data_IF_730424498976
#
_entry.id   IF_730424498976
#
_cell.length_a   1.000
_cell.length_b   1.000
_cell.length_c   1.000
_cell.angle_alpha   90.00
_cell.angle_beta   90.00
_cell.angle_gamma   90.00
#
_symmetry.space_group_name_H-M   'P 1'
#
loop_
_entity.id
_entity.type
_entity.pdbx_description
1 polymer ?
#
# COMPACT_ATOMS: atom_id res chain seq x y z
N UNK A 1 13.89 -21.93 15.82
CA UNK A 1 14.30 -21.30 14.56
C UNK A 1 13.51 -20.23 15.02
N UNK A 2 14.06 -18.91 15.11
CA UNK A 2 12.96 -17.87 14.97
C UNK A 2 12.04 -17.58 13.90
N UNK A 3 11.04 -17.08 14.13
CA UNK A 3 9.96 -16.47 13.46
C UNK A 3 10.17 -15.14 13.60
N UNK A 4 10.31 -14.40 12.54
CA UNK A 4 10.17 -13.24 12.58
C UNK A 4 8.96 -12.13 11.54
N UNK A 5 7.84 -11.37 12.21
CA UNK A 5 6.54 -10.51 11.77
C UNK A 5 7.10 -9.70 11.20
N UNK A 6 6.65 -9.48 10.04
CA UNK A 6 6.78 -8.20 9.23
C UNK A 6 5.09 -7.70 9.41
N UNK A 7 4.73 -7.13 10.84
CA UNK A 7 3.82 -6.05 10.88
C UNK A 7 4.01 -4.70 10.53
N UNK A 8 3.15 -4.15 9.01
CA UNK A 8 3.34 -3.25 8.55
C UNK A 8 2.28 -2.34 8.47
N UNK A 9 1.46 -1.65 8.79
CA UNK A 9 0.49 -0.55 8.48
C UNK A 9 1.14 0.77 7.53
N UNK A 10 2.21 0.23 6.48
CA UNK A 10 2.72 1.42 5.81
C UNK A 10 4.22 0.56 4.97
N UNK A 11 4.46 1.62 4.06
CA UNK A 11 5.30 1.08 3.20
C UNK A 11 6.49 0.25 3.81
N UNK A 12 7.06 0.66 4.72
CA UNK A 12 7.84 0.48 5.91
C UNK A 12 8.19 -1.35 5.88
N UNK A 13 6.54 -1.79 5.93
CA UNK A 13 6.50 -3.25 6.38
C UNK A 13 7.05 -4.29 4.96
N UNK A 14 6.58 -3.50 3.79
CA UNK A 14 7.09 -4.57 2.62
C UNK A 14 8.36 -4.21 2.39
N UNK A 15 8.79 -2.81 2.54
CA UNK A 15 10.03 -2.94 2.03
C UNK A 15 11.46 -3.29 3.25
N UNK A 16 10.92 -3.76 4.66
CA UNK A 16 11.53 -4.39 5.27
C UNK A 16 11.97 -6.19 4.96
N UNK A 17 10.64 -6.30 4.72
CA UNK A 17 10.01 -7.81 4.12
C UNK A 17 10.71 -8.13 3.04
N UNK A 18 10.85 -7.12 1.70
CA UNK A 18 11.98 -7.32 1.16
C UNK A 18 13.36 -7.22 0.87
N UNK A 19 13.68 -6.51 1.96
CA UNK A 19 15.42 -6.09 2.36
C UNK A 19 16.06 -7.58 2.78
N UNK A 20 14.62 -7.94 3.86
CA UNK A 20 15.22 -8.72 4.62
C UNK A 20 15.51 -10.40 3.81
N UNK A 21 14.66 -10.11 2.51
CA UNK A 21 14.34 -11.15 1.10
C UNK A 21 16.05 -10.91 0.14
N UNK A 22 16.42 -10.05 0.11
CA UNK A 22 17.60 -9.58 -0.66
C UNK A 22 18.89 -9.40 0.07
N UNK A 23 18.53 -9.73 1.56
CA UNK A 23 20.06 -9.34 2.98
C UNK A 23 20.81 -11.25 2.27
N UNK A 24 21.73 -11.07 2.54
CA UNK A 24 22.57 -13.03 2.71
C UNK A 24 23.44 -13.25 3.48
N UNK A 25 22.82 -12.08 4.90
CA UNK A 25 23.49 -12.63 6.03
C UNK A 25 22.11 -13.13 6.71
N UNK A 26 20.99 -12.60 6.22
CA UNK A 26 19.73 -12.98 7.00
C UNK A 26 18.85 -14.49 6.71
N UNK A 27 19.89 -15.31 7.81
CA UNK A 27 19.67 -16.76 7.79
C UNK A 27 18.21 -16.85 8.38
N UNK A 28 17.49 -16.35 8.56
CA UNK A 28 16.12 -16.21 8.61
C UNK A 28 14.94 -15.94 7.77
N UNK A 29 14.11 -17.26 7.40
CA UNK A 29 13.37 -17.26 6.17
C UNK A 29 11.79 -16.98 6.97
N UNK A 30 11.59 -15.35 6.18
CA UNK A 30 10.02 -15.39 6.21
C UNK A 30 8.92 -16.00 6.05
N UNK A 31 8.22 -16.74 6.76
CA UNK A 31 7.02 -17.30 6.90
C UNK A 31 5.95 -16.31 5.99
N UNK A 32 5.77 -15.40 5.88
CA UNK A 32 4.23 -14.56 5.76
C UNK A 32 4.42 -13.09 5.95
N UNK A 33 4.05 -12.05 5.71
CA UNK A 33 3.90 -10.79 5.36
C UNK A 33 2.30 -10.49 5.93
N UNK A 34 2.57 -9.57 6.55
CA UNK A 34 0.97 -9.04 6.76
C UNK A 34 0.46 -7.23 6.89
N UNK A 35 0.11 -6.91 5.72
CA UNK A 35 -0.16 -5.50 5.45
C UNK A 35 -1.50 -5.45 5.68
N UNK A 36 -2.15 -3.95 6.85
CA UNK A 36 -3.40 -3.10 6.61
C UNK A 36 -3.28 -1.94 7.01
N UNK A 37 -4.00 -1.70 5.95
CA UNK A 37 -4.73 -0.56 5.18
C UNK A 37 -3.30 0.01 4.27
N UNK A 38 -2.22 -0.84 4.04
CA UNK A 38 -0.76 0.10 3.79
C UNK A 38 -1.09 1.26 2.55
N UNK A 39 0.03 2.04 2.52
CA UNK A 39 0.09 2.55 1.71
C UNK A 39 1.34 2.76 0.78
N UNK A 40 1.26 2.60 -0.37
CA UNK A 40 2.33 1.67 -1.56
C UNK A 40 3.09 2.29 -2.43
N UNK A 41 2.20 3.42 -2.99
CA UNK A 41 2.80 4.35 -3.56
C UNK A 41 2.24 5.73 -3.75
N UNK A 42 2.93 6.85 -4.38
CA UNK A 42 2.98 8.24 -4.26
C UNK A 42 3.04 8.70 -5.69
N UNK A 43 2.59 8.01 -6.91
CA UNK A 43 2.70 8.43 -8.16
C UNK A 43 1.18 8.75 -8.77
N UNK A 44 0.35 8.40 -8.41
CA UNK A 44 -1.36 8.57 -8.41
C UNK A 44 -1.70 8.88 -7.39
N UNK A 45 -1.83 10.02 -6.90
CA UNK A 45 -2.43 10.52 -5.59
C UNK A 45 -4.07 11.28 -6.25
N UNK A 46 -4.40 10.53 -7.11
CA UNK A 46 -5.54 10.84 -7.38
C UNK A 46 -6.49 9.62 -8.26
N UNK A 47 -6.45 8.51 -7.67
CA UNK A 47 -6.90 7.26 -7.75
C UNK A 47 -8.03 7.53 -7.23
N UNK A 48 -9.37 6.85 -7.70
CA UNK A 48 -10.40 6.59 -7.10
C UNK A 48 -10.66 6.73 -5.78
N UNK A 49 -10.19 5.55 -4.71
CA UNK A 49 -10.09 5.83 -3.50
C UNK A 49 -9.39 7.64 -3.08
N UNK A 50 -8.49 8.08 -3.52
CA UNK A 50 -7.78 9.29 -3.32
C UNK A 50 -9.10 10.65 -3.73
N UNK A 51 -9.76 10.23 -4.33
CA UNK A 51 -11.37 11.20 -4.76
C UNK A 51 -12.06 10.64 -3.82
N UNK A 52 -12.96 9.71 -3.78
CA UNK A 52 -13.92 9.37 -3.02
C UNK A 52 -13.56 9.28 -1.57
N UNK A 53 -12.24 9.01 -1.28
CA UNK A 53 -11.98 9.06 0.65
C UNK A 53 -11.76 10.49 0.86
N UNK A 54 -11.42 11.46 0.16
CA UNK A 54 -10.62 12.63 0.13
C UNK A 54 -10.77 13.23 1.37
N UNK A 55 -11.71 13.20 2.48
CA UNK A 55 -12.34 13.95 3.30
C UNK A 55 -12.29 12.59 3.88
N UNK A 56 -12.45 11.64 4.20
CA UNK A 56 -12.75 10.61 5.14
C UNK A 56 -12.54 10.39 6.71
N UNK A 57 -13.04 10.30 7.78
CA UNK A 57 -12.34 9.89 8.95
C UNK A 57 -11.51 9.30 8.99
N UNK A 58 -10.50 9.61 10.10
CA UNK A 58 -9.16 9.22 9.85
C UNK A 58 -8.00 9.48 9.12
N UNK A 59 -8.08 9.40 8.13
CA UNK A 59 -7.02 9.64 6.93
C UNK A 59 -7.46 10.73 5.44
N UNK A 60 -7.47 11.96 5.78
CA UNK A 60 -7.17 12.33 4.60
C UNK A 60 -6.74 13.12 3.36
N UNK A 61 -6.64 13.51 2.01
CA UNK A 61 -5.76 13.85 1.36
C UNK A 61 -4.91 14.80 1.44
N UNK A 62 -5.09 15.60 2.05
CA UNK A 62 -3.96 16.73 2.53
C UNK A 62 -3.21 16.34 3.67
N UNK A 63 -3.68 15.20 4.73
CA UNK A 63 -2.67 14.51 5.61
C UNK A 63 -1.54 13.92 5.03
N UNK A 64 -2.52 12.59 4.33
CA UNK A 64 -1.33 12.06 3.72
C UNK A 64 -0.40 12.77 2.18
N UNK A 65 -1.20 13.22 1.51
CA UNK A 65 0.01 14.52 0.60
C UNK A 65 0.89 15.21 2.10
N UNK A 66 0.77 15.65 2.76
CA UNK A 66 1.55 15.75 4.18
C UNK A 66 2.82 15.00 4.22
N UNK A 67 2.35 13.69 4.56
CA UNK A 67 3.50 12.64 5.27
C UNK A 67 4.14 12.39 4.26
N UNK A 68 3.69 12.25 2.54
CA UNK A 68 4.45 11.60 1.72
C UNK A 68 5.57 13.01 1.20
N UNK A 69 5.17 14.38 1.54
CA UNK A 69 6.28 14.98 1.14
C UNK A 69 6.95 15.00 2.20
N UNK A 70 6.84 15.25 3.13
CA UNK A 70 7.37 15.09 4.55
C UNK A 70 8.50 14.10 4.52
N UNK A 71 8.27 12.78 4.38
CA UNK A 71 9.11 11.72 3.98
C UNK A 71 10.13 12.09 2.95
N UNK A 72 10.02 12.55 2.16
CA UNK A 72 11.04 13.25 1.19
C UNK A 72 11.57 14.16 0.82
N UNK A 73 10.91 15.95 1.67
CA UNK A 73 11.44 16.68 2.08
C UNK A 73 10.58 17.38 2.50
N UNK A 74 11.72 18.55 3.20
CA UNK A 74 11.50 20.06 4.36
C UNK A 74 10.34 20.88 3.29
N UNK A 75 10.73 21.19 1.88
CA UNK A 75 9.92 21.58 0.77
C UNK A 75 8.35 21.87 1.07
N UNK A 76 8.04 22.66 0.87
CA UNK A 76 6.18 22.51 0.87
C UNK A 76 5.49 22.85 -0.65
N UNK A 77 6.90 23.20 -1.32
CA UNK A 77 6.55 22.89 -2.83
C UNK A 77 5.47 21.77 -3.40
N UNK A 78 6.59 20.53 -2.86
CA UNK A 78 6.15 19.25 -2.96
C UNK A 78 4.67 18.97 -2.58
N UNK A 79 4.66 19.46 -1.42
CA UNK A 79 3.12 19.05 -0.72
C UNK A 79 1.93 20.04 -1.66
N UNK A 80 2.03 20.78 -2.47
CA UNK A 80 1.18 21.15 -2.99
C UNK A 80 1.46 20.97 -4.00
N UNK A 81 2.33 20.07 -4.84
CA UNK A 81 2.05 19.49 -6.27
C UNK A 81 1.66 17.96 -5.97
N UNK A 82 1.98 17.60 -5.10
CA UNK A 82 1.06 16.20 -4.67
C UNK A 82 -0.40 16.26 -4.15
N UNK A 83 -0.69 17.53 -3.49
CA UNK A 83 -2.47 17.42 -3.26
C UNK A 83 -2.78 17.72 -4.86
N UNK A 84 -2.55 18.19 -5.76
CA UNK A 84 -2.88 18.39 -7.14
C UNK A 84 -2.62 17.54 -7.86
N UNK A 85 -1.83 15.59 -7.35
CA UNK A 85 -1.39 14.90 -8.49
C UNK A 85 -0.26 15.60 -9.21
N UNK A 86 -0.05 16.32 -9.19
CA UNK A 86 0.93 16.60 -10.22
C UNK A 86 2.50 17.01 -10.49
N UNK A 87 2.62 15.67 -10.18
CA UNK A 87 4.12 15.14 -9.58
C UNK A 87 4.87 14.17 -9.86
N UNK A 88 4.77 13.10 -10.80
CA UNK A 88 5.86 12.12 -11.46
C UNK A 88 5.80 12.69 -12.84
N UNK A 89 7.45 12.11 -13.16
CA UNK A 89 7.98 13.25 -14.56
C UNK A 89 7.75 12.58 -15.85
N UNK A 90 7.87 13.34 -17.01
CA UNK A 90 7.58 12.68 -18.12
C UNK A 90 8.25 12.20 -18.64
N UNK A 91 10.08 11.99 -18.12
CA UNK A 91 10.95 11.39 -18.18
C UNK A 91 10.85 9.54 -17.26
N UNK A 92 10.07 9.82 -16.40
CA UNK A 92 9.72 8.71 -15.78
C UNK A 92 8.33 7.74 -16.48
N UNK A 93 7.85 8.35 -17.63
CA UNK A 93 6.51 7.69 -17.71
C UNK A 93 6.49 6.40 -17.87
N UNK A 94 7.81 5.90 -18.00
CA UNK A 94 7.88 4.53 -17.95
C UNK A 94 7.53 3.90 -16.63
N UNK A 95 7.52 4.20 -15.87
CA UNK A 95 7.01 3.91 -14.06
C UNK A 95 5.60 3.80 -14.23
N UNK A 96 4.64 4.55 -14.42
CA UNK A 96 3.33 4.97 -14.60
C UNK A 96 2.71 2.54 -15.16
N UNK A 97 3.82 1.85 -15.63
CA UNK A 97 2.77 0.86 -16.12
C UNK A 97 3.02 -0.19 -14.84
N UNK A 98 3.70 0.12 -13.83
CA UNK A 98 3.54 -0.30 -12.09
C UNK A 98 2.34 0.33 -11.11
N UNK A 99 1.59 1.43 -11.75
CA UNK A 99 0.86 2.22 -10.78
C UNK A 99 -0.68 2.09 -11.75
N UNK A 100 -0.63 1.68 -13.51
CA UNK A 100 -1.76 1.59 -13.81
C UNK A 100 -3.04 1.07 -13.64
N UNK A 101 -3.82 1.92 -13.30
CA UNK A 101 -5.01 1.42 -12.72
C UNK A 101 -5.79 1.24 -13.45
N UNK A 102 -6.04 1.57 -14.89
CA UNK A 102 -6.40 1.23 -16.17
C UNK A 102 -6.61 -0.23 -16.37
N UNK A 103 -4.99 -0.91 -15.85
CA UNK A 103 -5.39 -2.31 -16.42
C UNK A 103 -4.95 -2.90 -14.44
N UNK A 104 -4.69 -1.99 -13.39
CA UNK A 104 -4.46 -3.21 -12.11
C UNK A 104 -5.67 -2.64 -11.27
N UNK A 105 -7.04 -1.33 -11.80
CA UNK A 105 -7.80 -2.30 -11.10
C UNK A 105 -9.33 -2.43 -11.72
N UNK A 106 -10.26 -2.66 -10.80
CA UNK A 106 -11.43 -3.60 -11.09
C UNK A 106 -12.34 -2.09 -12.32
N UNK A 107 -13.06 -2.60 -13.63
CA UNK A 107 -13.63 -1.45 -13.89
C UNK A 107 -14.79 -0.29 -13.18
N UNK A 108 -15.05 -1.00 -12.16
CA UNK A 108 -15.91 0.17 -11.21
C UNK A 108 -14.63 1.36 -10.75
N UNK A 109 -13.37 1.16 -10.82
CA UNK A 109 -12.47 2.15 -10.20
C UNK A 109 -11.54 2.93 -11.33
N UNK A 110 -12.18 3.78 -12.54
CA UNK A 110 -11.05 4.17 -13.62
C UNK A 110 -11.22 5.72 -13.71
N UNK A 111 -10.21 6.31 -13.29
CA UNK A 111 -9.57 8.06 -13.82
C UNK A 111 -8.35 8.67 -13.63
N UNK A 112 -7.75 9.37 -14.05
CA UNK A 112 -6.49 10.02 -14.00
C UNK A 112 -5.47 11.00 -14.34
N UNK A 113 -4.52 11.07 -13.54
CA UNK A 113 -3.32 12.92 -14.07
C UNK A 113 -2.28 12.31 -14.11
N UNK A 114 -1.10 13.79 -13.52
CA UNK A 114 0.16 14.40 -14.15
C UNK A 114 0.98 15.67 -13.63
N UNK A 115 2.51 16.40 -13.23
CA UNK A 115 3.62 15.30 -13.48
C UNK A 115 4.72 16.16 -13.25
N UNK A 116 5.45 15.92 -12.02
CA UNK A 116 7.26 16.56 -11.37
C UNK A 116 7.96 15.61 -10.59
N UNK A 117 9.19 15.31 -10.04
CA UNK A 117 9.89 14.59 -9.45
C UNK A 117 10.69 13.43 -8.46
N UNK A 118 10.60 13.54 -6.93
CA UNK A 118 11.29 12.80 -6.23
C UNK A 118 10.81 11.66 -5.53
N UNK A 119 9.41 10.77 -6.03
CA UNK A 119 8.65 9.53 -5.13
C UNK A 119 8.99 8.30 -5.75
N UNK A 120 10.07 8.01 -6.34
CA UNK A 120 10.54 6.87 -6.87
C UNK A 120 11.49 5.85 -6.61
N UNK A 121 11.39 6.40 -4.95
CA UNK A 121 12.32 5.09 -3.95
C UNK A 121 10.82 4.03 -3.90
N UNK A 122 11.48 2.64 -4.39
CA UNK A 122 10.85 1.12 -4.10
C UNK A 122 10.96 1.28 -2.78
N UNK A 123 11.61 1.53 -2.03
CA UNK A 123 11.60 1.54 0.06
C UNK A 123 9.99 2.16 0.30
N UNK A 124 10.06 3.71 -0.14
CA UNK A 124 8.89 4.47 0.50
C UNK A 124 7.83 3.90 -0.58
N UNK A 125 8.05 3.70 -2.06
CA UNK A 125 6.12 3.34 -2.54
C UNK A 125 7.29 1.49 -3.13
N UNK A 126 6.82 0.71 -2.38
CA UNK A 126 6.89 -0.64 -2.84
C UNK A 126 6.01 -1.34 -4.18
N UNK A 127 5.13 -0.70 -4.15
CA UNK A 127 3.99 -0.91 -5.95
C UNK A 127 4.74 -0.61 -6.84
N UNK A 128 5.98 0.25 -6.99
CA UNK A 128 6.93 0.42 -8.18
C UNK A 128 8.14 -0.43 -8.14
N UNK A 129 8.09 -2.02 -6.96
CA UNK A 129 9.26 -2.75 -6.43
C UNK A 129 9.06 -3.64 -8.37
N UNK A 130 10.27 -4.13 -8.79
CA UNK A 130 9.95 -5.43 -9.89
C UNK A 130 9.53 -6.48 -9.70
N UNK A 131 9.06 -7.25 -10.71
CA UNK A 131 8.78 -8.04 -10.58
C UNK A 131 9.21 -9.72 -10.01
N UNK A 132 10.57 -9.26 -10.38
CA UNK A 132 11.58 -10.48 -10.01
C UNK A 132 11.93 -10.55 -8.39
N UNK A 133 11.67 -9.22 -7.94
CA UNK A 133 11.12 -8.46 -6.61
C UNK A 133 10.21 -9.12 -5.76
N UNK A 134 9.23 -8.88 -6.38
CA UNK A 134 8.05 -9.23 -5.94
C UNK A 134 7.61 -10.87 -5.69
N UNK A 135 8.29 -11.47 -6.84
CA UNK A 135 7.66 -12.97 -6.53
C UNK A 135 8.21 -13.45 -5.91
N UNK A 136 9.57 -13.16 -4.76
CA UNK A 136 10.53 -13.54 -4.07
C UNK A 136 10.05 -13.60 -2.50
N UNK A 137 8.67 -12.74 -2.12
CA UNK A 137 8.09 -12.54 -1.27
C UNK A 137 7.19 -13.53 -0.40
N UNK A 138 6.99 -13.50 0.54
CA UNK A 138 6.66 -15.07 1.09
C UNK A 138 5.09 -14.74 0.89
N UNK A 139 4.05 -16.07 1.77
CA UNK A 139 2.61 -15.70 1.74
C UNK A 139 2.22 -14.55 2.71
N UNK A 140 1.30 -13.60 1.79
CA UNK A 140 0.88 -12.32 2.18
C UNK A 140 -0.25 -12.09 2.52
N UNK A 141 -0.62 -11.49 3.59
CA UNK A 141 -1.95 -10.86 4.09
C UNK A 141 -2.26 -9.74 3.98
N UNK A 142 -3.07 -8.58 3.29
CA UNK A 142 -3.33 -7.72 2.98
C UNK A 142 -5.06 -7.62 3.48
N UNK A 143 -5.30 -6.54 4.48
CA UNK A 143 -6.34 -5.52 4.46
C UNK A 143 -6.64 -4.53 3.98
N UNK A 144 -7.70 -4.14 3.17
CA UNK A 144 -7.93 -2.35 2.67
C UNK A 144 -9.43 -2.41 3.46
N UNK A 145 -9.75 -1.10 3.40
CA UNK A 145 -11.13 -0.42 3.84
C UNK A 145 -11.93 0.30 2.89
N UNK A 146 -13.02 0.02 2.86
CA UNK A 146 -13.87 0.38 1.55
C UNK A 146 -13.72 1.83 1.85
N UNK A 147 -14.03 3.22 2.93
CA UNK A 147 -14.08 4.15 2.95
C UNK A 147 -12.19 4.17 3.62
N UNK A 148 -11.38 4.22 2.83
CA UNK A 148 -9.52 4.47 3.08
C UNK A 148 -9.18 5.13 1.63
N UNK A 149 -8.91 5.92 2.06
CA UNK A 149 -8.11 7.03 0.93
C UNK A 149 -6.61 5.86 -0.02
N UNK A 150 -6.20 5.02 0.86
CA UNK A 150 -5.32 4.30 0.48
C UNK A 150 -5.83 2.62 -0.14
N UNK A 151 -7.03 2.52 -0.18
CA UNK A 151 -7.63 1.42 -0.72
C UNK A 151 -7.04 0.58 -1.89
N UNK A 152 -7.10 1.72 -3.12
CA UNK A 152 -6.39 1.32 -4.57
C UNK A 152 -5.26 1.15 -4.53
N UNK A 153 -4.39 1.66 -3.53
CA UNK A 153 -2.92 1.26 -3.09
C UNK A 153 -2.83 -0.60 -3.14
N UNK A 154 -3.36 -1.11 -2.10
CA UNK A 154 -3.69 -2.48 -1.69
C UNK A 154 -4.05 -3.36 -2.68
N UNK A 155 -5.01 -2.50 -3.79
CA UNK A 155 -5.88 -3.63 -4.30
C UNK A 155 -4.52 -3.83 -5.84
N UNK A 156 -3.85 -2.87 -6.28
CA UNK A 156 -3.37 -2.92 -7.16
C UNK A 156 -2.04 -3.56 -6.45
N UNK A 157 -1.67 -3.41 -5.70
CA UNK A 157 -0.19 -4.03 -5.04
C UNK A 157 -0.86 -5.88 -4.62
N UNK A 158 -2.13 -6.03 -4.72
CA UNK A 158 -2.34 -7.61 -4.66
C UNK A 158 -2.60 -8.17 -5.63
N UNK A 159 -2.93 -7.17 -6.29
CA UNK A 159 -3.22 -7.84 -8.04
C UNK A 159 -1.34 -8.05 -8.62
N UNK A 160 -0.76 -7.16 -8.63
CA UNK A 160 0.75 -7.52 -9.10
C UNK A 160 0.89 -8.48 -8.32
N UNK A 161 1.06 -8.90 -6.85
CA UNK A 161 1.43 -10.15 -6.17
C UNK A 161 0.97 -11.02 -6.80
N UNK A 162 -0.20 -11.14 -6.92
CA UNK A 162 -1.04 -12.52 -7.78
C UNK A 162 -0.44 -13.04 -8.76
N UNK A 163 -0.55 -11.93 -9.77
CA UNK A 163 -0.01 -11.51 -11.67
C UNK A 163 1.48 -12.48 -10.99
N UNK A 164 2.12 -12.23 -10.35
CA UNK A 164 4.03 -13.01 -10.33
C UNK A 164 4.40 -14.02 -9.41
N UNK A 165 2.45 -15.02 -8.87
CA UNK A 165 2.47 -16.11 -8.50
C UNK A 165 2.68 -16.01 -6.93
N UNK A 166 2.54 -15.21 -6.36
CA UNK A 166 2.80 -15.06 -4.85
C UNK A 166 1.19 -15.60 -4.08
N UNK A 167 1.21 -16.38 -3.39
CA UNK A 167 0.37 -16.29 -2.46
C UNK A 167 -0.65 -15.15 -1.70
N UNK A 168 -1.31 -14.52 -1.70
CA UNK A 168 -1.75 -13.80 -1.31
C UNK A 168 -3.47 -13.74 -0.85
N UNK A 169 -3.92 -14.07 0.36
CA UNK A 169 -5.23 -13.88 1.06
C UNK A 169 -5.36 -12.18 1.19
N UNK A 170 -6.52 -11.56 0.14
CA UNK A 170 -6.88 -9.95 0.44
C UNK A 170 -8.01 -9.91 1.03
N UNK A 171 -8.43 -9.38 2.19
CA UNK A 171 -9.30 -9.08 2.64
C UNK A 171 -9.78 -7.78 2.56
N UNK A 172 -11.16 -7.17 1.72
CA UNK A 172 -11.73 -6.18 1.67
C UNK A 172 -12.24 -5.69 2.31
N UNK A 173 -13.08 -5.13 3.52
CA UNK A 173 -13.31 -4.70 4.17
C UNK A 173 -14.13 -3.80 3.72
N UNK A 174 -15.64 -3.88 3.36
CA UNK A 174 -16.82 -3.25 3.20
C UNK A 174 -17.34 -2.17 4.55
N UNK A 175 -17.81 -1.54 4.70
CA UNK A 175 -17.66 -0.64 5.42
C UNK A 175 -17.09 0.14 6.51
N UNK A 176 -15.87 -0.67 6.50
CA UNK A 176 -14.38 -0.18 6.92
C UNK A 176 -13.83 1.10 6.94
N UNK A 177 -13.00 1.88 7.27
CA UNK A 177 -12.35 3.25 7.35
C UNK A 177 -10.91 2.92 7.67
N UNK A 178 -9.97 3.89 7.11
CA UNK A 178 -8.40 3.70 7.58
C UNK A 178 -7.74 3.82 9.42
N UNK A 179 -7.50 3.03 9.76
CA UNK A 179 -7.52 3.14 11.12
C UNK A 179 -7.75 2.68 11.84
N UNK A 180 -8.85 1.32 11.48
CA UNK A 180 -10.19 1.22 12.44
C UNK A 180 -10.14 0.69 13.08
N UNK A 181 -9.09 -0.13 13.53
CA UNK A 181 -8.64 -0.92 14.44
C UNK A 181 -8.20 -0.35 16.32
N UNK A 182 -7.57 1.14 15.69
CA UNK A 182 -7.42 2.12 17.04
C UNK A 182 -8.56 2.23 17.57
N UNK A 183 -10.31 2.35 17.01
CA UNK A 183 -11.38 2.45 17.74
C UNK A 183 -11.66 1.83 18.22
N UNK A 184 -11.49 1.22 19.72
CA UNK A 184 -11.84 0.17 20.80
C UNK A 184 -13.54 0.70 20.96
N UNK A 185 -14.11 -0.57 21.13
CA UNK A 185 -15.58 0.12 20.90
C UNK A 185 -16.32 -0.33 19.42
N UNK A 186 -15.69 -0.16 18.57
CA UNK A 186 -16.30 -0.28 17.20
C UNK A 186 -16.52 -1.25 16.62
N UNK A 187 -17.84 -1.59 16.17
CA UNK A 187 -17.85 -3.16 15.69
C UNK A 187 -17.16 -3.97 14.77
N UNK A 188 -16.88 -2.68 13.60
CA UNK A 188 -15.56 -3.00 12.52
C UNK A 188 -14.28 -3.15 12.93
N UNK A 189 -13.96 -2.47 14.09
CA UNK A 189 -12.39 -2.88 14.71
C UNK A 189 -12.45 -4.59 15.11
N UNK A 190 -13.93 -5.23 15.71
CA UNK A 190 -13.74 -6.29 16.09
C UNK A 190 -14.05 -7.29 14.41
N UNK A 191 -14.21 -6.81 13.93
CA UNK A 191 -14.72 -8.07 12.63
C UNK A 191 -13.30 -8.08 11.89
N UNK A 192 -12.40 -6.58 11.89
CA UNK A 192 -11.07 -7.00 10.81
C UNK A 192 -9.98 -7.59 11.95
N UNK A 193 -10.08 -7.57 13.42
CA UNK A 193 -9.10 -8.38 14.25
C UNK A 193 -9.59 -9.72 14.15
N UNK A 194 -11.08 -10.21 14.24
CA UNK A 194 -11.34 -11.78 13.88
C UNK A 194 -10.67 -11.78 12.82
N UNK A 195 -10.78 -11.39 11.66
CA UNK A 195 -10.70 -11.91 10.31
C UNK A 195 -9.20 -11.73 10.20
N UNK A 196 -8.71 -11.01 11.05
CA UNK A 196 -6.99 -11.04 10.73
C UNK A 196 -6.20 -12.57 11.72
N UNK A 197 -7.07 -12.54 13.07
CA UNK A 197 -6.54 -13.55 14.04
C UNK A 197 -6.95 -14.99 13.17
N UNK A 198 -8.02 -15.08 12.55
CA UNK A 198 -8.16 -16.32 11.72
C UNK A 198 -7.59 -16.83 10.89
N UNK A 199 -7.37 -16.03 10.46
CA UNK A 199 -5.87 -16.19 9.01
C UNK A 199 -4.53 -16.53 9.80
N UNK A 200 -4.42 -15.72 10.41
CA UNK A 200 -2.94 -15.96 11.28
C UNK A 200 -3.13 -17.30 11.66
N UNK A 201 -4.15 -17.51 12.87
CA UNK A 201 -4.35 -19.68 13.21
C UNK A 201 -4.30 -20.46 12.06
N UNK A 202 -4.80 -19.86 11.31
CA UNK A 202 -4.30 -21.09 9.96
C UNK A 202 -3.15 -21.20 9.28
N UNK A 203 -2.34 -19.97 9.26
CA UNK A 203 -1.20 -20.00 8.43
C UNK A 203 0.35 -19.59 9.52
N UNK A 204 -0.03 -20.01 10.64
CA UNK A 204 1.68 -19.95 11.72
C UNK A 204 2.20 -21.06 11.79
#
# INVERSE_FOLDING_TARGET
MSQFFALGGQSIGVSVSASLIDDPDVKIKLKTQSLIYPALQSLDLDLPSYRENSNFLGLTKSFVVRLWSGYFTTDRSLEKAMFFNQHVPVESSNLFKFVNWSSLLPEKFKKGWQKYPGFLDVRAAPLLADDNKLRNLPLTYVITCQYDILRDDGIMYVTRLQNVGVRVTHNHTEDGFHGALIYCGFKIRYRIENQYMSWLSENL
#
